data_IF_400180716853
#
_entry.id   IF_400180716853
#
_cell.length_a   1.000
_cell.length_b   1.000
_cell.length_c   1.000
_cell.angle_alpha   90.00
_cell.angle_beta   90.00
_cell.angle_gamma   90.00
#
_symmetry.space_group_name_H-M   'P 1'
#
loop_
_entity.id
_entity.type
_entity.pdbx_description
1 polymer ?
#
# COMPACT_ATOMS: atom_id res chain seq x y z
N UNK A 1 -2.84 -8.49 39.59
CA UNK A 1 -3.62 -8.24 38.22
C UNK A 1 -2.93 -8.58 36.57
N UNK A 2 -3.76 -9.44 36.26
CA UNK A 2 -3.41 -10.62 35.37
C UNK A 2 -2.52 -9.34 34.15
N UNK A 3 -1.37 -9.76 33.52
CA UNK A 3 -0.57 -9.31 32.64
C UNK A 3 -1.38 -8.99 31.00
N UNK A 4 -1.94 -10.12 30.87
CA UNK A 4 -2.75 -10.35 29.41
C UNK A 4 -3.61 -9.90 29.68
N UNK A 5 -4.63 -9.76 30.79
CA UNK A 5 -5.72 -8.21 30.53
C UNK A 5 -5.21 -7.22 30.63
N UNK A 6 -4.31 -6.67 30.98
CA UNK A 6 -3.88 -5.24 30.79
C UNK A 6 -3.38 -5.12 29.37
N UNK A 7 -2.75 -6.16 28.52
CA UNK A 7 -1.95 -5.73 27.68
C UNK A 7 -3.06 -5.72 26.38
N UNK A 8 -4.47 -7.00 26.61
CA UNK A 8 -5.52 -6.72 26.09
C UNK A 8 -6.16 -5.57 26.17
N UNK A 9 -6.52 -4.45 27.00
CA UNK A 9 -7.30 -3.47 27.47
C UNK A 9 -5.90 -2.29 26.53
N UNK A 10 -5.28 -2.11 26.79
CA UNK A 10 -4.10 -1.61 26.39
C UNK A 10 -4.18 -1.32 24.80
N UNK A 11 -4.09 -2.53 24.02
CA UNK A 11 -4.24 -2.85 22.87
C UNK A 11 -5.62 -2.58 22.18
N UNK A 12 -6.75 -3.20 22.65
CA UNK A 12 -7.86 -2.36 22.28
C UNK A 12 -8.16 -0.59 22.51
N UNK A 13 -7.52 -0.23 23.79
CA UNK A 13 -7.19 1.48 23.25
C UNK A 13 -6.30 1.86 22.21
N UNK A 14 -5.47 1.39 22.14
CA UNK A 14 -4.73 1.55 21.14
C UNK A 14 -5.16 1.63 19.89
N UNK A 15 -5.98 0.37 19.48
CA UNK A 15 -6.39 0.06 17.94
C UNK A 15 -7.66 1.15 17.87
N UNK A 16 -8.21 1.68 18.93
CA UNK A 16 -9.74 2.55 18.81
C UNK A 16 -9.33 3.73 18.60
N UNK A 17 -7.87 3.79 18.83
CA UNK A 17 -7.45 5.41 19.23
C UNK A 17 -6.86 5.71 18.01
N UNK A 18 -6.37 4.87 17.13
CA UNK A 18 -5.55 4.67 16.26
C UNK A 18 -5.93 4.84 15.08
N UNK A 19 -6.43 3.79 14.57
CA UNK A 19 -7.23 2.81 13.52
C UNK A 19 -8.97 3.08 13.58
N UNK A 20 -9.37 3.92 14.77
CA UNK A 20 -10.57 4.55 14.25
C UNK A 20 -11.06 5.24 13.38
N UNK A 21 -12.10 5.94 13.30
CA UNK A 21 -12.75 6.98 12.22
C UNK A 21 -11.90 8.22 12.22
N UNK A 22 -12.22 8.54 13.79
CA UNK A 22 -11.14 9.81 13.84
C UNK A 22 -9.77 9.48 14.01
N UNK A 23 -9.40 8.86 14.60
CA UNK A 23 -8.04 8.19 14.57
C UNK A 23 -7.08 8.12 13.00
N UNK A 24 -8.00 7.29 12.22
CA UNK A 24 -7.48 7.12 10.90
C UNK A 24 -7.65 8.65 10.08
N UNK A 25 -8.50 9.49 10.20
CA UNK A 25 -8.62 10.66 9.50
C UNK A 25 -7.56 11.73 10.39
N UNK A 26 -6.93 11.64 11.91
CA UNK A 26 -6.26 12.43 12.20
C UNK A 26 -4.68 12.02 11.50
N UNK A 27 -4.13 10.31 11.03
CA UNK A 27 -3.43 9.93 10.62
C UNK A 27 -3.36 10.59 9.27
N UNK A 28 -3.95 10.62 8.18
CA UNK A 28 -4.41 11.12 7.04
C UNK A 28 -4.39 12.61 6.68
N UNK A 29 -5.02 13.33 7.56
CA UNK A 29 -5.00 14.78 7.60
C UNK A 29 -3.54 15.46 7.85
N UNK A 30 -2.32 14.55 8.80
CA UNK A 30 -1.35 15.15 9.26
C UNK A 30 -0.70 14.75 7.71
N UNK A 31 -0.98 13.91 7.19
CA UNK A 31 -0.48 13.64 5.64
C UNK A 31 -0.92 14.24 4.46
N UNK A 32 -2.17 15.51 4.65
CA UNK A 32 -1.94 16.34 4.16
C UNK A 32 -1.61 17.52 3.76
N UNK A 33 -0.65 17.89 2.69
CA UNK A 33 0.52 18.80 2.39
C UNK A 33 1.13 18.59 1.27
N UNK A 34 2.52 18.88 0.76
CA UNK A 34 3.24 18.34 -0.04
C UNK A 34 3.47 16.25 -0.11
N UNK A 35 2.89 15.54 1.09
CA UNK A 35 3.40 14.44 0.97
C UNK A 35 2.40 13.96 0.33
N UNK A 36 0.96 14.66 0.03
CA UNK A 36 0.07 13.96 -1.00
C UNK A 36 0.62 13.66 -2.47
N UNK A 37 2.21 14.40 -2.44
CA UNK A 37 3.02 14.45 -3.85
C UNK A 37 3.66 13.10 -3.82
N UNK A 38 3.71 12.78 -2.83
CA UNK A 38 4.81 11.55 -2.73
C UNK A 38 4.13 10.48 -3.17
N UNK A 39 2.73 10.12 -2.94
CA UNK A 39 2.03 8.85 -3.48
C UNK A 39 1.97 9.08 -5.15
N UNK A 40 1.65 9.77 -5.86
CA UNK A 40 2.06 10.25 -7.22
C UNK A 40 3.42 9.73 -7.72
N UNK A 41 4.08 10.65 -6.88
CA UNK A 41 5.55 10.23 -7.40
C UNK A 41 6.76 9.11 -6.89
N UNK A 42 5.96 8.19 -6.09
CA UNK A 42 6.24 6.78 -5.66
C UNK A 42 5.47 5.93 -7.05
N UNK A 43 4.05 5.99 -7.34
CA UNK A 43 3.81 5.27 -8.97
C UNK A 43 4.19 6.16 -10.09
N UNK A 44 4.89 6.75 -9.90
CA UNK A 44 5.83 7.96 -11.15
C UNK A 44 7.55 6.42 -11.15
N UNK A 45 7.86 6.43 -9.92
CA UNK A 45 8.84 5.59 -9.64
C UNK A 45 8.69 4.44 -9.50
N UNK A 46 7.28 3.78 -9.66
CA UNK A 46 7.64 2.23 -9.43
C UNK A 46 7.97 1.21 -10.58
N UNK A 47 7.66 2.04 -11.92
CA UNK A 47 7.66 1.08 -12.99
C UNK A 47 9.49 1.47 -13.16
N UNK A 48 10.22 2.01 -13.00
CA UNK A 48 11.75 2.23 -13.01
C UNK A 48 12.24 1.57 -12.11
N UNK A 49 11.92 1.39 -10.49
CA UNK A 49 11.96 0.57 -9.79
C UNK A 49 11.95 -0.88 -9.83
N UNK A 50 10.92 -1.45 -10.60
CA UNK A 50 10.75 -2.65 -10.75
C UNK A 50 11.66 -3.14 -11.76
N UNK A 51 11.78 -2.55 -12.72
CA UNK A 51 13.08 -2.69 -13.66
C UNK A 51 14.62 -2.71 -13.40
N UNK A 52 14.55 -2.24 -12.23
CA UNK A 52 15.91 -2.50 -11.47
C UNK A 52 15.59 -3.41 -10.43
N UNK A 53 14.90 -3.72 -10.14
CA UNK A 53 14.40 -5.15 -9.43
C UNK A 53 14.89 -6.17 -9.73
N UNK A 54 14.34 -6.72 -11.42
CA UNK A 54 14.26 -7.14 -12.40
C UNK A 54 15.60 -7.70 -12.26
N UNK A 55 16.12 -6.62 -12.61
CA UNK A 55 17.72 -6.55 -13.13
C UNK A 55 18.47 -7.23 -12.32
N UNK A 56 18.18 -6.92 -10.97
CA UNK A 56 18.99 -7.17 -9.60
C UNK A 56 18.64 -8.49 -9.48
N UNK A 57 17.27 -9.47 -10.11
CA UNK A 57 17.30 -10.69 -9.83
C UNK A 57 17.69 -11.82 -11.13
N UNK A 58 18.44 -10.57 -12.13
CA UNK A 58 19.16 -11.34 -13.08
C UNK A 58 20.27 -11.72 -13.04
N UNK A 59 21.07 -10.47 -12.45
CA UNK A 59 22.65 -10.47 -11.73
C UNK A 59 22.69 -10.94 -10.69
N UNK A 60 21.76 -11.78 -9.34
CA UNK A 60 21.93 -12.66 -9.21
C UNK A 60 22.08 -14.05 -9.56
N UNK A 61 20.98 -14.31 -10.43
CA UNK A 61 20.89 -15.41 -11.45
C UNK A 61 22.13 -15.99 -12.11
N UNK A 62 22.56 -14.39 -12.57
CA UNK A 62 23.97 -14.98 -13.30
C UNK A 62 25.54 -14.60 -12.54
N UNK A 63 25.19 -14.81 -11.32
CA UNK A 63 26.48 -15.06 -10.37
C UNK A 63 27.23 -13.70 -10.13
N UNK A 64 26.47 -12.26 -10.71
CA UNK A 64 27.18 -11.23 -10.21
C UNK A 64 26.71 -10.55 -8.69
N UNK A 65 27.06 -11.19 -7.85
CA UNK A 65 26.56 -11.01 -6.48
C UNK A 65 26.91 -9.85 -6.05
N UNK A 66 28.06 -8.72 -6.04
CA UNK A 66 28.29 -7.87 -5.35
C UNK A 66 27.08 -6.89 -6.45
N UNK A 67 27.74 -7.20 -7.63
CA UNK A 67 26.41 -5.69 -8.20
C UNK A 67 25.18 -5.69 -7.84
N UNK A 68 24.48 -6.88 -8.02
CA UNK A 68 22.99 -7.06 -7.50
C UNK A 68 23.05 -6.64 -5.57
N UNK A 69 24.10 -6.66 -5.13
CA UNK A 69 24.40 -6.32 -3.74
C UNK A 69 24.36 -4.49 -3.51
N UNK A 70 25.20 -4.10 -4.71
CA UNK A 70 25.10 -2.52 -4.84
C UNK A 70 23.84 -1.95 -4.72
N UNK A 71 22.94 -2.44 -5.87
CA UNK A 71 22.01 -2.31 -6.67
C UNK A 71 20.83 -2.79 -6.04
N UNK A 72 20.73 -3.71 -5.37
CA UNK A 72 19.35 -3.71 -4.38
C UNK A 72 19.40 -3.07 -3.17
N UNK A 73 20.92 -2.40 -2.91
CA UNK A 73 20.49 -0.99 -1.79
C UNK A 73 20.13 0.29 -2.24
N UNK A 74 19.87 0.16 -3.14
CA UNK A 74 18.98 1.94 -3.62
C UNK A 74 17.71 1.43 -3.30
N UNK A 75 16.96 2.25 -2.01
CA UNK A 75 15.51 2.37 -2.30
C UNK A 75 15.26 3.66 -2.56
N UNK A 76 13.98 3.40 -3.69
CA UNK A 76 13.75 4.78 -4.58
C UNK A 76 12.39 4.84 -4.10
N UNK A 77 11.58 3.93 -2.74
CA UNK A 77 10.38 4.60 -2.30
C UNK A 77 10.79 5.28 -1.60
N UNK A 78 10.06 6.39 -1.08
CA UNK A 78 10.09 7.55 -0.12
C UNK A 78 9.04 7.34 0.80
N UNK A 79 9.87 6.83 2.38
CA UNK A 79 8.98 6.27 3.38
C UNK A 79 7.69 7.29 3.71
N UNK A 80 6.62 6.86 3.63
CA UNK A 80 5.47 7.29 3.81
C UNK A 80 5.48 7.93 5.46
N UNK A 81 5.08 9.38 5.64
CA UNK A 81 5.12 9.39 7.22
C UNK A 81 3.91 9.03 7.72
N UNK A 82 3.12 8.22 7.62
CA UNK A 82 2.14 7.44 7.49
C UNK A 82 2.98 6.21 8.52
N UNK A 83 3.55 5.74 7.58
CA UNK A 83 4.44 4.18 8.27
C UNK A 83 5.32 4.82 9.30
N UNK A 84 6.37 5.92 9.36
CA UNK A 84 6.84 6.77 10.20
C UNK A 84 6.02 7.29 11.90
N UNK A 85 4.95 7.73 11.42
CA UNK A 85 3.55 8.22 12.51
C UNK A 85 3.37 6.65 12.96
N UNK A 86 2.88 5.48 12.86
CA UNK A 86 2.59 4.37 13.17
C UNK A 86 3.50 3.89 13.55
N UNK A 87 5.05 3.67 13.09
CA UNK A 87 6.15 3.07 14.41
C UNK A 87 6.01 3.78 15.56
N UNK A 88 6.41 5.10 15.33
CA UNK A 88 6.10 5.96 16.64
C UNK A 88 5.32 5.54 17.35
N UNK A 89 3.71 5.57 17.06
CA UNK A 89 2.74 5.16 17.91
C UNK A 89 2.69 3.58 18.26
N UNK A 90 3.08 3.13 17.80
CA UNK A 90 3.51 1.61 18.33
C UNK A 90 4.68 1.60 19.03
N UNK A 91 5.94 2.14 19.37
CA UNK A 91 6.86 2.57 20.00
C UNK A 91 6.07 2.67 21.79
N UNK A 92 5.42 4.14 21.24
CA UNK A 92 4.51 4.64 22.29
C UNK A 92 3.32 3.54 23.62
N UNK A 93 2.76 2.47 22.47
CA UNK A 93 2.37 1.36 23.04
C UNK A 93 3.14 0.38 23.65
N UNK A 94 4.46 0.31 23.53
CA UNK A 94 5.24 -0.25 24.19
C UNK A 94 6.07 -0.04 25.37
N UNK A 95 6.28 1.39 25.27
CA UNK A 95 6.36 2.18 26.59
C UNK A 95 5.29 2.31 27.36
N UNK A 96 4.53 2.32 27.31
CA UNK A 96 3.02 2.33 27.93
C UNK A 96 3.09 1.05 28.61
N UNK A 97 3.33 0.07 28.06
CA UNK A 97 3.04 -1.53 28.41
C UNK A 97 4.04 -1.68 29.46
N UNK A 98 5.12 -1.22 29.51
CA UNK A 98 6.29 -1.10 29.68
C UNK A 98 6.40 -0.75 31.34
N UNK A 99 5.30 0.77 31.58
CA UNK A 99 5.02 1.38 32.30
C UNK A 99 3.57 0.85 33.25
N UNK A 100 3.13 -0.14 32.51
CA UNK A 100 1.89 -0.85 33.56
C UNK A 100 2.68 -2.07 33.95
N UNK A 101 3.70 -2.43 34.18
CA UNK A 101 4.72 -3.62 34.36
C UNK A 101 4.39 -4.94 33.50
N UNK A 102 3.53 -4.27 32.12
CA UNK A 102 3.05 -5.64 31.11
C UNK A 102 4.24 -5.91 29.91
N UNK A 103 4.79 -5.07 30.46
CA UNK A 103 6.28 -4.51 28.66
C UNK A 103 6.64 -6.07 28.73
N UNK A 104 7.50 -5.97 27.79
CA UNK A 104 7.89 -7.32 26.68
C UNK A 104 9.29 -6.92 27.08
N UNK A 105 10.23 -8.40 27.20
CA UNK A 105 11.24 -8.92 27.50
C UNK A 105 12.58 -8.29 26.74
N UNK A 106 12.21 -8.36 25.14
CA UNK A 106 12.88 -8.44 24.40
C UNK A 106 14.26 -6.97 24.56
N UNK A 107 15.40 -7.10 23.86
CA UNK A 107 15.96 -6.06 23.95
C UNK A 107 15.90 -5.07 23.02
N UNK A 108 16.24 -3.91 22.99
CA UNK A 108 15.59 -2.35 22.52
C UNK A 108 15.66 -2.68 21.01
N UNK A 109 17.21 -3.34 20.62
CA UNK A 109 17.17 -3.33 19.56
C UNK A 109 16.25 -4.50 18.57
N UNK A 110 16.08 -5.80 19.33
CA UNK A 110 15.26 -6.60 18.47
C UNK A 110 13.79 -6.12 18.75
N UNK A 111 13.69 -4.90 19.60
CA UNK A 111 11.92 -4.63 19.73
C UNK A 111 11.96 -2.98 18.61
N UNK A 112 12.64 -2.49 18.29
CA UNK A 112 12.72 -1.60 17.23
C UNK A 112 12.42 -2.33 15.61
N UNK A 113 13.76 -3.51 15.77
CA UNK A 113 13.33 -4.51 14.47
C UNK A 113 11.73 -4.90 14.10
N UNK A 114 11.31 -5.51 15.34
CA UNK A 114 9.87 -6.21 14.92
C UNK A 114 8.96 -4.92 14.47
N UNK A 115 9.48 -3.65 15.37
CA UNK A 115 8.08 -3.09 15.12
C UNK A 115 8.16 -1.84 13.56
N UNK A 116 9.58 -1.75 12.88
CA UNK A 116 9.80 -1.53 11.55
C UNK A 116 9.23 -2.72 10.55
N UNK A 117 8.84 -4.33 11.15
CA UNK A 117 8.94 -5.46 10.60
C UNK A 117 6.99 -5.00 10.31
N UNK A 118 6.62 -5.22 11.42
CA UNK A 118 4.95 -5.01 11.65
C UNK A 118 4.65 -3.83 10.86
N UNK A 119 5.37 -2.92 10.87
CA UNK A 119 4.82 -1.32 10.12
C UNK A 119 4.82 -1.83 8.51
N UNK A 120 5.81 -2.43 8.50
CA UNK A 120 6.42 -2.68 6.82
C UNK A 120 5.06 -3.72 6.44
N UNK A 121 4.80 -4.78 7.18
CA UNK A 121 3.30 -5.64 7.01
C UNK A 121 2.27 -4.89 6.64
N UNK A 122 2.23 -4.54 7.63
CA UNK A 122 0.93 -3.41 8.05
C UNK A 122 0.66 -2.32 6.56
N UNK A 123 1.82 -1.90 6.40
CA UNK A 123 1.94 -0.97 5.06
C UNK A 123 1.31 -2.05 3.98
N UNK A 124 1.62 -3.56 3.60
CA UNK A 124 1.50 -4.00 2.45
C UNK A 124 0.15 -4.81 2.61
N UNK A 125 -0.28 -5.13 3.68
CA UNK A 125 -1.92 -5.24 4.08
C UNK A 125 -2.74 -4.45 3.77
N UNK A 126 -2.17 -2.86 4.10
CA UNK A 126 -3.54 -1.63 4.38
C UNK A 126 -3.17 -1.85 2.23
N UNK A 127 -2.19 -1.65 1.76
CA UNK A 127 -2.53 -1.30 0.42
C UNK A 127 -3.47 -2.18 -0.55
N UNK A 128 -2.93 -3.99 -0.29
CA UNK A 128 -3.75 -4.86 -0.95
C UNK A 128 -5.62 -4.76 -0.48
N UNK A 129 -5.64 -4.40 0.85
CA UNK A 129 -6.92 -4.71 1.10
C UNK A 129 -7.53 -2.78 0.40
N UNK A 130 -6.93 -1.82 0.25
CA UNK A 130 -6.78 -0.83 -0.57
C UNK A 130 -7.42 -1.20 -2.06
N UNK A 131 -6.08 -1.67 -3.02
CA UNK A 131 -6.52 -2.07 -3.97
C UNK A 131 -7.61 -3.04 -3.92
N UNK A 132 -8.01 -4.00 -2.93
CA UNK A 132 -9.49 -4.78 -3.26
C UNK A 132 -10.69 -3.90 -2.96
N UNK A 133 -10.96 -2.80 -1.81
CA UNK A 133 -11.85 -1.95 -1.89
C UNK A 133 -11.87 -1.20 -3.15
N UNK A 134 -11.18 -0.97 -3.81
CA UNK A 134 -10.82 0.13 -4.58
C UNK A 134 -11.80 -0.38 -6.00
N UNK A 135 -11.45 -1.86 -6.14
CA UNK A 135 -11.91 -2.91 -6.81
C UNK A 135 -13.21 -3.17 -6.65
N UNK A 136 -14.09 -3.73 -5.87
CA UNK A 136 -14.93 -3.79 -5.10
C UNK A 136 -16.28 -2.91 -5.66
N UNK A 137 -15.34 -1.32 -4.92
CA UNK A 137 -16.67 -0.05 -5.11
C UNK A 137 -16.45 0.46 -6.49
N UNK A 138 -15.60 -0.19 -7.22
CA UNK A 138 -15.71 0.03 -9.13
C UNK A 138 -16.43 -0.94 -9.54
N UNK A 139 -16.45 -2.16 -8.93
CA UNK A 139 -17.37 -2.87 -9.77
C UNK A 139 -19.00 -2.82 -9.39
N UNK A 140 -19.09 -2.06 -7.59
CA UNK A 140 -20.50 -2.07 -7.71
C UNK A 140 -20.92 -0.44 -8.44
N UNK A 141 -20.30 0.10 -8.63
CA UNK A 141 -20.36 1.52 -9.67
C UNK A 141 -20.77 1.11 -10.64
N UNK A 142 -19.85 0.30 -11.29
CA UNK A 142 -19.78 0.30 -13.11
C UNK A 142 -20.06 -0.89 -13.44
N UNK A 143 -20.74 -2.20 -12.43
CA UNK A 143 -21.40 -3.10 -12.81
C UNK A 143 -20.21 -4.36 -13.69
N UNK A 144 -19.08 -3.53 -13.85
CA UNK A 144 -17.76 -4.00 -14.18
C UNK A 144 -16.75 -4.55 -13.83
N UNK A 145 -16.24 -4.93 -13.62
CA UNK A 145 -14.40 -5.37 -12.69
C UNK A 145 -13.80 -4.51 -13.66
N UNK A 146 -13.85 -3.19 -13.08
CA UNK A 146 -13.60 -1.70 -13.67
C UNK A 146 -12.14 -2.28 -14.62
N UNK A 147 -11.91 -1.68 -15.50
CA UNK A 147 -11.04 -2.08 -16.58
C UNK A 147 -10.03 -1.31 -16.26
N UNK A 148 -8.76 -2.16 -16.28
CA UNK A 148 -7.53 -1.40 -15.70
C UNK A 148 -7.05 -0.26 -16.80
N UNK A 149 -6.11 0.36 -15.89
CA UNK A 149 -5.59 1.78 -16.99
C UNK A 149 -5.10 1.35 -17.75
N UNK A 150 -4.55 -0.01 -17.81
CA UNK A 150 -4.11 -0.74 -19.43
C UNK A 150 -5.00 -0.69 -20.49
N UNK A 151 -6.45 -1.11 -19.61
CA UNK A 151 -7.61 -1.10 -20.96
C UNK A 151 -8.21 0.23 -21.00
N UNK A 152 -8.18 0.84 -20.35
CA UNK A 152 -8.60 2.80 -19.80
C UNK A 152 -7.95 3.35 -21.03
N UNK A 153 -6.61 3.48 -21.05
CA UNK A 153 -5.68 4.53 -21.82
C UNK A 153 -5.65 4.70 -23.02
N UNK A 154 -5.76 3.15 -23.89
CA UNK A 154 -5.43 2.83 -25.47
C UNK A 154 -6.87 4.00 -25.75
N UNK A 155 -8.22 3.44 -24.82
CA UNK A 155 -9.33 4.48 -25.65
C UNK A 155 -9.81 5.19 -25.35
N UNK A 156 -8.99 6.04 -24.17
CA UNK A 156 -9.67 7.37 -23.96
C UNK A 156 -7.58 8.19 -25.06
N UNK A 157 -6.75 7.41 -25.21
CA UNK A 157 -5.96 8.18 -26.49
C UNK A 157 -6.45 7.85 -27.34
N UNK A 158 -6.98 7.27 -27.85
CA UNK A 158 -7.69 7.34 -29.13
C UNK A 158 -8.56 8.45 -29.55
N UNK A 159 -9.47 8.69 -28.33
CA UNK A 159 -10.03 9.46 -28.25
C UNK A 159 -9.74 11.48 -28.79
N UNK A 160 -8.60 11.26 -27.83
CA UNK A 160 -8.02 12.56 -27.87
C UNK A 160 -7.02 13.05 -29.42
N UNK A 161 -6.46 11.68 -29.75
CA UNK A 161 -5.77 11.64 -31.11
C UNK A 161 -6.96 12.45 -32.00
N UNK A 162 -8.19 11.64 -31.65
CA UNK A 162 -9.07 11.78 -32.85
C UNK A 162 -9.36 13.52 -32.53
N UNK A 163 -9.71 14.22 -31.65
CA UNK A 163 -10.25 15.33 -31.12
C UNK A 163 -9.07 16.17 -31.48
N UNK A 164 -7.55 15.61 -31.49
CA UNK A 164 -6.50 16.82 -32.08
C UNK A 164 -6.53 16.76 -33.28
N UNK A 165 -6.52 15.75 -33.52
CA UNK A 165 -6.32 15.64 -35.52
C UNK A 165 -7.66 16.30 -36.26
N UNK A 166 -8.88 16.20 -35.53
CA UNK A 166 -9.83 17.06 -36.17
C UNK A 166 -9.58 18.33 -35.82
N UNK A 167 -8.86 19.02 -34.68
CA UNK A 167 -8.94 20.39 -34.55
C UNK A 167 -7.98 20.85 -35.45
N UNK A 168 -6.98 20.26 -35.67
CA UNK A 168 -5.60 20.54 -36.62
C UNK A 168 -6.01 20.57 -38.12
N UNK A 169 -7.04 20.07 -38.22
CA UNK A 169 -7.59 19.59 -39.38
C UNK A 169 -7.29 20.97 -40.83
N UNK A 170 -6.58 20.84 -41.70
CA UNK A 170 -6.54 22.27 -42.55
C UNK A 170 -7.82 22.44 -43.07
N UNK A 171 -8.77 22.19 -42.89
CA UNK A 171 -10.26 22.97 -43.41
C UNK A 171 -11.08 23.21 -42.05
N UNK A 172 -10.61 23.06 -41.73
CA UNK A 172 -11.40 23.37 -40.25
C UNK A 172 -11.73 21.97 -39.52
N UNK A 173 -12.52 22.27 -38.21
CA UNK A 173 -12.19 21.54 -36.65
C UNK A 173 -13.83 20.72 -37.60
N UNK A 174 -15.10 21.27 -38.12
CA UNK A 174 -15.66 20.15 -38.49
C UNK A 174 -15.61 19.54 -39.73
N UNK A 175 -14.94 20.13 -40.89
CA UNK A 175 -14.52 18.91 -41.93
C UNK A 175 -13.56 17.93 -41.46
N UNK A 176 -12.50 18.05 -40.29
CA UNK A 176 -11.77 17.54 -39.65
C UNK A 176 -12.74 16.26 -39.08
N UNK A 177 -13.84 16.70 -38.43
CA UNK A 177 -14.50 15.69 -37.61
C UNK A 177 -15.29 14.74 -38.34
N UNK A 178 -15.88 15.54 -39.58
CA UNK A 178 -16.63 14.35 -40.83
C UNK A 178 -15.16 13.33 -41.37
N UNK A 179 -14.02 14.14 -41.94
CA UNK A 179 -13.32 13.18 -42.02
C UNK A 179 -12.74 12.11 -41.47
N UNK A 180 -12.21 12.24 -39.92
CA UNK A 180 -11.62 11.40 -38.89
C UNK A 180 -12.87 10.46 -38.42
N UNK A 181 -13.77 10.61 -38.98
CA UNK A 181 -15.34 10.08 -38.54
C UNK A 181 -15.24 8.53 -39.10
N UNK A 182 -14.80 8.98 -40.78
CA UNK A 182 -14.76 7.51 -41.87
C UNK A 182 -13.05 7.15 -41.81
N UNK A 183 -12.02 7.47 -41.30
CA UNK A 183 -10.89 7.35 -41.06
C UNK A 183 -9.89 7.44 -39.83
N UNK A 184 -10.43 6.82 -38.74
CA UNK A 184 -10.04 6.96 -37.52
C UNK A 184 -8.55 7.84 -37.43
N UNK A 185 -8.36 8.05 -36.32
CA UNK A 185 -7.25 8.64 -35.72
C UNK A 185 -6.55 7.45 -35.07
N UNK A 186 -5.26 6.84 -34.92
CA UNK A 186 -5.10 6.29 -34.35
C UNK A 186 -4.07 6.96 -33.07
N UNK A 187 -4.88 6.84 -31.58
CA UNK A 187 -3.11 7.04 -31.01
C UNK A 187 -1.62 6.48 -31.04
N UNK A 188 -0.90 7.16 -30.81
CA UNK A 188 0.40 7.01 -30.82
C UNK A 188 1.16 5.95 -29.40
N UNK A 189 1.87 5.19 -29.33
CA UNK A 189 2.14 4.57 -28.04
C UNK A 189 2.96 5.74 -27.22
N UNK A 190 3.53 6.29 -27.88
CA UNK A 190 3.56 7.79 -26.62
C UNK A 190 2.22 8.70 -26.01
N UNK A 191 1.60 8.78 -26.84
CA UNK A 191 0.39 9.61 -26.20
C UNK A 191 -0.45 8.26 -25.27
N UNK A 192 -0.94 7.20 -25.93
CA UNK A 192 -1.08 6.24 -24.90
C UNK A 192 -0.52 5.74 -23.49
N UNK A 193 0.71 5.93 -23.70
CA UNK A 193 1.77 5.83 -22.45
C UNK A 193 1.49 7.22 -21.55
N UNK A 194 1.54 8.31 -22.18
CA UNK A 194 0.94 9.95 -21.45
C UNK A 194 -0.72 9.51 -20.72
N UNK A 195 -1.09 8.83 -21.45
CA UNK A 195 -2.60 8.98 -20.41
C UNK A 195 -3.05 7.46 -19.97
N UNK A 196 -2.08 6.65 -19.90
CA UNK A 196 -1.34 6.03 -19.22
C UNK A 196 -1.15 6.20 -17.57
N UNK A 197 -0.18 6.92 -17.80
CA UNK A 197 0.29 7.68 -16.31
C UNK A 197 -0.47 8.36 -16.00
N UNK A 198 -1.02 9.46 -16.97
CA UNK A 198 -2.05 10.50 -16.12
C UNK A 198 -3.25 10.03 -15.45
N UNK A 199 -3.64 9.16 -16.15
CA UNK A 199 -4.56 8.00 -15.38
C UNK A 199 -4.45 7.47 -13.96
N UNK A 200 -3.07 6.59 -13.94
CA UNK A 200 -2.07 6.42 -12.65
C UNK A 200 -1.97 7.49 -11.71
N UNK A 201 -1.70 8.04 -12.03
CA UNK A 201 -1.49 9.49 -11.23
C UNK A 201 -2.74 10.11 -10.60
N UNK A 202 -3.98 10.28 -11.55
CA UNK A 202 -5.43 10.36 -11.03
C UNK A 202 -5.50 9.07 -9.75
N UNK A 203 -5.51 8.07 -10.13
CA UNK A 203 -5.56 6.60 -9.23
C UNK A 203 -5.52 6.89 -8.22
N UNK A 204 -4.07 7.24 -8.25
CA UNK A 204 -3.03 7.18 -7.03
C UNK A 204 -3.67 7.99 -5.89
N UNK A 205 -3.62 9.30 -6.20
CA UNK A 205 -4.06 10.63 -5.71
C UNK A 205 -5.80 9.83 -4.90
N UNK A 206 -6.23 9.18 -5.64
CA UNK A 206 -8.06 8.32 -5.14
C UNK A 206 -7.45 7.03 -4.40
N UNK A 207 -6.46 6.77 -4.19
CA UNK A 207 -6.24 5.69 -3.16
C UNK A 207 -4.93 5.97 -2.28
N UNK A 208 -4.88 6.89 -2.34
CA UNK A 208 -3.93 7.29 -1.37
C UNK A 208 -4.93 7.79 -0.01
N UNK A 209 -6.41 8.04 -0.25
CA UNK A 209 -7.49 8.48 1.04
C UNK A 209 -8.30 7.41 0.70
N UNK A 210 -7.72 5.97 0.46
CA UNK A 210 -8.67 4.85 0.28
C UNK A 210 -8.44 4.46 1.99
N UNK A 211 -6.92 4.34 2.17
CA UNK A 211 -7.13 3.99 3.78
C UNK A 211 -7.87 4.45 4.68
N UNK A 212 -8.39 5.69 4.10
CA UNK A 212 -9.39 6.05 5.46
C UNK A 212 -10.34 5.35 5.88
N UNK A 213 -10.81 4.73 4.61
CA UNK A 213 -11.87 3.69 4.40
C UNK A 213 -11.71 2.64 4.70
N UNK A 214 -10.46 2.01 4.37
CA UNK A 214 -9.86 0.31 4.87
C UNK A 214 -9.75 0.67 6.36
N UNK A 215 -9.11 1.09 7.28
CA UNK A 215 -8.60 1.26 8.34
C UNK A 215 -9.77 1.06 9.47
N UNK A 216 -10.52 1.80 9.38
CA UNK A 216 -12.09 1.25 9.91
C UNK A 216 -12.80 0.14 9.89
N UNK A 217 -12.78 -0.38 8.61
CA UNK A 217 -13.02 -1.69 8.44
C UNK A 217 -12.05 -2.74 8.72
N UNK A 218 -11.02 -2.87 8.39
CA UNK A 218 -9.88 -3.41 8.95
C UNK A 218 -9.96 -3.75 10.89
N UNK A 219 -10.42 -2.35 11.44
CA UNK A 219 -10.31 -2.47 12.81
C UNK A 219 -11.59 -2.95 12.79
N UNK A 220 -12.89 -3.47 12.45
CA UNK A 220 -13.98 -3.73 12.67
C UNK A 220 -14.03 -5.58 12.38
N UNK A 221 -13.05 -5.65 11.71
CA UNK A 221 -12.50 -7.01 11.30
C UNK A 221 -11.46 -7.90 12.40
N UNK A 222 -11.46 -6.86 13.13
CA UNK A 222 -10.10 -7.05 14.42
C UNK A 222 -8.92 -7.49 14.08
N UNK A 223 -8.81 -7.11 12.46
CA UNK A 223 -7.65 -7.27 12.01
C UNK A 223 -6.06 -6.90 12.65
N UNK A 224 -6.29 -5.17 13.01
CA UNK A 224 -4.93 -4.42 13.47
C UNK A 224 -4.60 -5.27 15.38
N UNK A 225 -5.78 -5.90 15.94
CA UNK A 225 -5.85 -6.17 17.40
C UNK A 225 -4.70 -7.44 16.97
N UNK A 226 -5.17 -8.59 16.24
CA UNK A 226 -4.54 -10.24 15.94
C UNK A 226 -3.26 -9.86 15.44
N UNK A 227 -3.06 -8.39 14.54
CA UNK A 227 -1.74 -8.14 14.63
C UNK A 227 -0.87 -7.85 15.57
N UNK A 228 -1.56 -7.04 16.28
CA UNK A 228 -0.27 -6.37 17.75
C UNK A 228 -0.13 -7.29 19.01
N UNK A 229 -1.37 -8.38 18.63
CA UNK A 229 -0.93 -9.62 19.92
C UNK A 229 0.00 -10.55 19.08
N UNK A 230 0.07 -10.70 17.77
CA UNK A 230 1.07 -11.75 17.47
C UNK A 230 2.46 -11.25 17.50
N UNK A 231 3.01 -9.40 17.29
CA UNK A 231 3.85 -8.61 17.56
C UNK A 231 4.36 -9.18 18.81
N UNK A 232 3.72 -8.78 20.05
CA UNK A 232 3.84 -9.17 21.56
C UNK A 232 4.28 -10.11 21.66
N UNK A 233 3.61 -11.19 21.04
CA UNK A 233 4.04 -13.11 21.16
C UNK A 233 5.21 -12.87 20.88
N UNK A 234 5.54 -12.40 19.82
CA UNK A 234 7.15 -12.51 18.95
C UNK A 234 8.14 -11.87 19.89
N UNK A 235 7.75 -10.79 20.10
CA UNK A 235 8.84 -9.86 21.31
C UNK A 235 9.07 -10.97 22.49
N UNK A 236 7.81 -11.19 23.00
CA UNK A 236 8.34 -12.44 24.15
C UNK A 236 8.88 -13.40 24.20
N UNK A 237 8.55 -14.11 22.99
CA UNK A 237 9.62 -15.03 22.91
C UNK A 237 11.18 -14.71 22.17
N UNK A 238 11.07 -13.96 21.84
CA UNK A 238 12.60 -13.46 21.42
C UNK A 238 13.20 -13.17 23.09
N UNK A 239 12.54 -12.91 23.72
CA UNK A 239 13.46 -12.95 24.82
C UNK A 239 13.92 -13.60 25.96
N UNK A 240 13.85 -15.07 25.12
CA UNK A 240 14.20 -16.33 25.65
C UNK A 240 15.00 -16.69 24.41
N UNK A 241 16.17 -16.61 24.87
CA UNK A 241 17.43 -16.46 23.88
C UNK A 241 17.86 -17.99 23.50
N UNK A 242 17.27 -19.16 24.02
CA UNK A 242 17.08 -20.27 23.51
C UNK A 242 16.33 -20.43 21.80
N UNK A 243 15.27 -19.38 21.10
CA UNK A 243 14.72 -20.06 20.60
C UNK A 243 15.14 -19.16 19.20
N UNK A 244 16.04 -18.68 18.96
CA UNK A 244 16.81 -18.11 17.80
C UNK A 244 16.86 -19.28 16.93
N UNK A 245 16.02 -19.76 16.15
CA UNK A 245 16.12 -20.41 14.86
C UNK A 245 15.07 -19.67 13.83
N UNK A 246 15.74 -19.70 12.38
CA UNK A 246 15.21 -18.69 11.55
C UNK A 246 13.95 -19.20 11.18
N UNK A 247 12.65 -18.69 12.03
CA UNK A 247 11.38 -18.23 12.17
C UNK A 247 10.63 -17.19 10.79
N UNK A 248 11.49 -16.50 10.49
CA UNK A 248 10.77 -15.63 10.19
C UNK A 248 10.45 -15.20 8.00
N UNK A 249 10.37 -16.95 7.92
CA UNK A 249 9.24 -17.16 7.21
C UNK A 249 7.56 -17.78 7.20
N UNK A 250 8.24 -18.21 8.16
CA UNK A 250 6.73 -18.76 8.87
C UNK A 250 5.26 -17.76 9.37
N UNK A 251 6.30 -16.84 9.60
CA UNK A 251 5.21 -15.70 10.54
C UNK A 251 4.91 -14.91 9.35
N UNK A 252 5.18 -14.38 8.30
CA UNK A 252 4.92 -13.89 7.01
C UNK A 252 4.12 -14.20 5.97
N UNK A 253 3.71 -15.72 6.65
CA UNK A 253 2.84 -15.94 5.62
C UNK A 253 1.83 -15.78 5.96
N UNK A 254 1.37 -16.46 7.58
CA UNK A 254 -0.06 -16.03 8.31
C UNK A 254 -0.53 -14.83 8.19
N UNK A 255 0.10 -13.51 8.55
CA UNK A 255 -0.52 -11.82 8.52
C UNK A 255 -1.37 -12.15 6.67
N UNK A 256 -0.78 -12.32 5.06
CA UNK A 256 -0.98 -12.37 4.37
C UNK A 256 -2.59 -13.18 4.35
N UNK A 257 -2.22 -14.62 4.98
CA UNK A 257 -3.40 -15.45 4.85
C UNK A 257 -5.16 -15.18 5.63
N UNK A 258 -4.12 -14.38 6.85
CA UNK A 258 -5.61 -13.43 7.46
C UNK A 258 -6.19 -12.42 7.18
N UNK A 259 -5.22 -11.61 5.96
CA UNK A 259 -5.81 -10.80 5.44
C UNK A 259 -6.89 -11.87 4.10
N UNK A 260 -6.05 -12.49 3.30
CA UNK A 260 -7.02 -13.15 2.27
C UNK A 260 -8.28 -13.72 3.28
N UNK A 261 -8.37 -14.39 4.22
CA UNK A 261 -9.32 -15.11 5.03
C UNK A 261 -10.40 -13.67 4.96
N UNK A 262 -9.95 -12.89 6.07
CA UNK A 262 -10.79 -11.61 6.17
C UNK A 262 -11.39 -10.88 5.42
N UNK A 263 -10.86 -11.20 3.72
CA UNK A 263 -11.41 -10.82 3.02
C UNK A 263 -12.93 -11.62 2.02
N UNK A 264 -12.15 -13.27 2.03
CA UNK A 264 -13.62 -14.41 1.48
C UNK A 264 -14.53 -14.21 2.97
N UNK A 265 -14.52 -14.29 4.36
CA UNK A 265 -15.34 -14.04 4.98
C UNK A 265 -16.67 -12.45 4.61
N UNK A 266 -15.70 -11.51 4.41
CA UNK A 266 -16.34 -10.06 3.76
C UNK A 266 -17.55 -10.80 2.31
N UNK A 267 -16.79 -11.14 1.79
CA UNK A 267 -17.14 -11.13 0.10
C UNK A 267 -18.48 -12.31 0.49
N UNK A 268 -18.23 -13.51 1.62
CA UNK A 268 -19.94 -14.39 1.93
C UNK A 268 -20.72 -13.99 3.06
N UNK A 269 -20.56 -12.20 3.17
CA UNK A 269 -21.73 -11.97 4.03
C UNK A 269 -22.64 -11.52 3.30
#
# INVERSE_FOLDING_TARGET
MDIHAVRDAEIRRFVRETYGLLGTLGLHRRAVGLDLLRAPANVALAPPYLLLRLLVLILRRVGLRGLAARLGRVQLFLPTRVSGEVAARVHNLLDRLDAAGAGVAAPPEVRHRAVQDYVAIRAAVAEITTSLTVLFVGFVVFHAATPGIASLAPSVADRLAQIEAARGFWAGERLGQAYYGLFPASASAGEIMTVAFALALIASVVTTFAGVLADPVQKAMGAHRRRLHRLIARLDASGDAESLAPEHLLARTGDLTDALFAIIRALRG
#
